data_IF_099825290411
#
_entry.id   IF_099825290411
#
_cell.length_a   1.000
_cell.length_b   1.000
_cell.length_c   1.000
_cell.angle_alpha   90.00
_cell.angle_beta   90.00
_cell.angle_gamma   90.00
#
_symmetry.space_group_name_H-M   'P 1'
#
loop_
_entity.id
_entity.type
_entity.pdbx_description
1 polymer ?
#
# COMPACT_ATOMS: atom_id res chain seq x y z
N UNK A 1 41.87 1.43 -46.18
CA UNK A 1 40.89 0.70 -46.73
C UNK A 1 40.04 2.26 -45.56
N UNK A 2 38.88 2.34 -46.40
CA UNK A 2 37.97 3.74 -45.93
C UNK A 2 36.39 3.05 -45.58
N UNK A 3 36.10 2.97 -44.33
CA UNK A 3 34.72 2.69 -43.66
C UNK A 3 33.62 3.94 -43.83
N UNK A 4 32.93 3.82 -45.11
CA UNK A 4 31.64 4.40 -45.10
C UNK A 4 30.68 4.03 -44.38
N UNK A 5 30.00 5.28 -43.33
CA UNK A 5 29.19 4.61 -42.37
C UNK A 5 28.08 5.56 -42.95
N UNK A 6 26.98 5.17 -43.13
CA UNK A 6 25.65 5.76 -44.10
C UNK A 6 25.14 6.92 -42.88
N UNK A 7 24.98 7.60 -42.68
CA UNK A 7 23.40 8.30 -41.82
C UNK A 7 22.39 8.08 -42.32
N UNK A 8 21.57 7.13 -41.48
CA UNK A 8 19.71 7.01 -42.09
C UNK A 8 19.56 7.57 -41.00
N UNK A 9 18.78 8.99 -41.77
CA UNK A 9 17.98 9.59 -41.10
C UNK A 9 16.18 9.27 -40.96
N UNK A 10 16.09 8.75 -39.79
CA UNK A 10 14.54 8.41 -40.07
C UNK A 10 13.90 9.28 -39.43
N UNK A 11 12.68 9.69 -40.39
CA UNK A 11 11.97 10.70 -40.17
C UNK A 11 10.61 10.76 -39.13
N UNK A 12 11.04 11.17 -37.79
CA UNK A 12 9.67 10.98 -36.82
C UNK A 12 8.86 11.67 -37.30
N UNK A 13 7.46 10.56 -37.85
CA UNK A 13 6.00 11.71 -38.05
C UNK A 13 5.65 11.16 -36.43
N UNK A 14 5.43 12.88 -35.73
CA UNK A 14 4.43 12.98 -34.82
C UNK A 14 3.53 13.31 -34.83
N UNK A 15 2.49 12.05 -34.35
CA UNK A 15 1.20 12.27 -34.16
C UNK A 15 0.86 13.24 -33.72
N UNK A 16 0.19 14.48 -34.24
CA UNK A 16 -0.53 15.93 -33.40
C UNK A 16 -1.75 15.07 -32.66
N UNK A 17 -2.00 14.59 -31.45
CA UNK A 17 -3.07 14.17 -30.39
C UNK A 17 -3.80 15.54 -30.46
N UNK A 18 -5.13 15.66 -30.79
CA UNK A 18 -6.55 16.51 -30.82
C UNK A 18 -6.33 16.68 -29.14
N UNK A 19 -6.47 17.75 -28.51
CA UNK A 19 -6.77 17.85 -27.05
C UNK A 19 -8.72 17.79 -27.74
N UNK A 20 -8.92 16.40 -27.19
CA UNK A 20 -10.42 16.40 -26.79
C UNK A 20 -10.74 17.46 -25.65
N UNK A 21 -11.64 18.34 -25.96
CA UNK A 21 -12.36 18.74 -24.60
C UNK A 21 -12.99 18.39 -23.20
N UNK A 22 -12.62 18.29 -22.43
CA UNK A 22 -13.09 17.86 -21.64
C UNK A 22 -14.53 18.17 -21.02
N UNK A 23 -15.74 17.19 -20.52
CA UNK A 23 -17.22 17.98 -20.29
C UNK A 23 -17.09 18.73 -19.20
N UNK A 24 -17.73 19.53 -19.04
CA UNK A 24 -18.36 20.27 -18.07
C UNK A 24 -18.34 19.37 -16.56
N UNK A 25 -17.81 19.21 -15.24
CA UNK A 25 -18.44 18.67 -14.06
C UNK A 25 -19.38 18.98 -14.28
N UNK A 26 -20.88 17.88 -13.37
CA UNK A 26 -21.71 17.79 -12.98
C UNK A 26 -21.57 18.60 -11.50
N UNK A 27 -22.79 19.50 -11.23
CA UNK A 27 -23.10 19.73 -10.24
C UNK A 27 -22.87 19.35 -8.76
N UNK A 28 -22.45 19.44 -7.70
CA UNK A 28 -22.22 18.70 -6.50
C UNK A 28 -24.22 18.53 -6.13
N UNK A 29 -24.14 17.53 -5.22
CA UNK A 29 -25.30 17.14 -4.40
C UNK A 29 -26.12 17.80 -3.30
N UNK A 30 -27.10 18.39 -3.12
CA UNK A 30 -27.16 19.54 -2.08
C UNK A 30 -26.81 17.90 -0.73
N UNK A 31 -26.16 19.29 0.27
CA UNK A 31 -26.10 18.58 1.48
C UNK A 31 -26.89 17.74 2.47
N UNK A 32 -26.91 16.43 2.47
CA UNK A 32 -27.40 15.31 3.81
C UNK A 32 -27.49 16.12 5.35
N UNK A 33 -28.77 16.29 5.96
CA UNK A 33 -28.49 16.24 7.38
C UNK A 33 -27.59 15.83 8.38
N UNK A 34 -26.90 16.65 9.00
CA UNK A 34 -25.86 16.27 10.13
C UNK A 34 -26.31 15.37 10.90
N UNK A 35 -25.70 14.04 11.32
CA UNK A 35 -25.83 13.06 11.89
C UNK A 35 -25.37 13.31 13.50
N UNK A 36 -26.90 13.12 14.65
CA UNK A 36 -26.66 13.35 15.48
C UNK A 36 -25.86 12.99 16.40
N UNK A 37 -25.12 14.16 17.63
CA UNK A 37 -23.90 13.84 18.35
C UNK A 37 -24.38 13.05 19.37
N UNK A 38 -23.98 11.55 19.95
CA UNK A 38 -24.26 11.16 20.83
C UNK A 38 -22.65 11.10 21.52
N UNK A 39 -22.89 11.20 22.86
CA UNK A 39 -22.10 11.20 24.09
C UNK A 39 -21.43 9.63 23.98
N UNK A 40 -19.72 9.06 23.75
CA UNK A 40 -19.00 9.34 24.84
C UNK A 40 -19.10 7.78 26.29
N UNK A 41 -18.49 7.00 25.39
CA UNK A 41 -17.89 6.13 26.86
C UNK A 41 -16.59 6.19 26.53
N UNK A 42 -16.00 6.21 27.77
CA UNK A 42 -14.52 6.05 28.07
C UNK A 42 -13.68 5.11 27.83
N UNK A 43 -12.44 5.47 26.71
CA UNK A 43 -11.28 4.50 26.54
C UNK A 43 -11.68 2.49 25.91
N UNK A 44 -12.45 2.28 25.48
CA UNK A 44 -12.43 1.47 24.81
C UNK A 44 -13.48 1.18 23.35
N UNK A 45 -13.45 2.21 22.48
CA UNK A 45 -13.65 1.94 21.26
C UNK A 45 -12.64 2.89 20.52
N UNK A 46 -12.53 2.50 19.85
CA UNK A 46 -11.17 3.10 18.97
C UNK A 46 -12.12 3.14 17.49
N UNK A 47 -13.16 4.43 17.58
CA UNK A 47 -13.34 5.00 16.28
C UNK A 47 -12.53 5.16 15.19
N UNK A 48 -11.80 5.03 14.77
CA UNK A 48 -10.80 4.67 13.52
C UNK A 48 -11.67 5.37 12.75
N UNK A 49 -10.92 7.05 12.69
CA UNK A 49 -11.86 7.89 11.68
C UNK A 49 -11.97 7.42 10.49
N UNK A 50 -12.80 6.94 9.31
CA UNK A 50 -12.79 5.64 8.18
C UNK A 50 -12.85 6.72 7.11
N UNK A 51 -13.01 7.84 7.58
CA UNK A 51 -13.39 9.14 6.48
C UNK A 51 -12.03 9.55 6.48
N UNK A 52 -11.15 9.74 6.94
CA UNK A 52 -9.94 10.46 6.77
C UNK A 52 -8.88 9.58 6.12
N UNK A 53 -8.91 7.83 6.35
CA UNK A 53 -8.05 7.40 5.86
C UNK A 53 -8.45 6.88 4.27
N UNK A 54 -9.59 6.92 4.12
CA UNK A 54 -10.19 6.70 2.94
C UNK A 54 -9.76 8.54 1.72
N UNK A 55 -9.65 9.27 2.48
CA UNK A 55 -9.12 10.51 1.45
C UNK A 55 -7.79 10.36 0.96
N UNK A 56 -6.34 9.82 2.05
CA UNK A 56 -5.07 9.56 1.68
C UNK A 56 -5.29 8.09 0.56
N UNK A 57 -6.05 7.25 1.03
CA UNK A 57 -6.26 5.96 0.12
C UNK A 57 -6.44 6.52 -1.61
N UNK A 58 -7.24 7.11 -1.79
CA UNK A 58 -8.14 7.86 -3.07
C UNK A 58 -7.16 8.83 -3.85
N UNK A 59 -5.90 9.32 -3.00
CA UNK A 59 -4.80 10.54 -3.35
C UNK A 59 -4.00 9.36 -3.34
N UNK A 60 -3.71 8.60 -2.53
CA UNK A 60 -1.95 7.69 -2.87
C UNK A 60 -2.36 6.49 -3.88
N UNK A 61 -3.51 5.93 -4.40
CA UNK A 61 -3.58 4.68 -5.29
C UNK A 61 -3.27 5.57 -7.05
N UNK A 62 -3.22 7.00 -7.33
CA UNK A 62 -2.66 7.73 -8.56
C UNK A 62 -1.39 7.32 -8.71
N UNK A 63 -0.76 7.58 -7.29
CA UNK A 63 0.82 7.65 -7.28
C UNK A 63 1.14 6.62 -7.17
N UNK A 64 1.11 5.50 -7.08
CA UNK A 64 1.30 4.17 -7.17
C UNK A 64 0.93 3.96 -8.75
N UNK A 65 0.04 4.09 -8.91
CA UNK A 65 -0.16 3.35 -10.39
C UNK A 65 0.44 4.26 -11.21
N UNK A 66 0.79 5.36 -11.11
CA UNK A 66 2.06 6.14 -11.65
C UNK A 66 3.13 5.45 -11.61
N UNK A 67 3.86 5.54 -10.16
CA UNK A 67 5.25 4.88 -10.26
C UNK A 67 5.22 3.33 -11.35
N UNK A 68 3.95 2.74 -11.01
CA UNK A 68 4.31 1.24 -11.78
C UNK A 68 4.00 1.45 -13.07
N UNK A 69 3.97 2.33 -13.82
CA UNK A 69 3.70 2.46 -15.29
C UNK A 69 5.48 3.43 -15.22
N UNK A 70 5.71 4.12 -14.27
CA UNK A 70 6.95 4.36 -15.10
C UNK A 70 7.69 3.74 -15.33
N UNK A 71 7.93 2.77 -13.82
CA UNK A 71 8.85 1.58 -13.72
C UNK A 71 8.67 0.46 -15.05
N UNK A 72 7.60 0.24 -14.89
CA UNK A 72 7.20 -0.88 -16.09
C UNK A 72 7.87 0.07 -17.76
N UNK A 73 7.60 0.90 -17.77
CA UNK A 73 8.03 1.52 -19.01
C UNK A 73 9.47 1.88 -19.25
N UNK A 74 10.40 1.88 -18.11
CA UNK A 74 11.67 1.44 -17.92
C UNK A 74 12.51 0.20 -17.95
N UNK A 75 11.58 -0.43 -18.66
CA UNK A 75 12.06 -1.63 -18.41
C UNK A 75 11.95 -2.20 -20.29
N UNK A 76 12.91 -3.14 -19.94
CA UNK A 76 13.26 -3.72 -21.24
C UNK A 76 11.64 -4.74 -21.70
N UNK A 77 11.25 -4.77 -23.16
CA UNK A 77 10.27 -5.68 -23.14
C UNK A 77 10.62 -7.26 -22.88
N UNK A 78 11.85 -7.56 -22.90
CA UNK A 78 12.24 -8.94 -22.09
C UNK A 78 12.05 -8.87 -20.84
N UNK A 79 12.52 -8.19 -20.46
CA UNK A 79 12.53 -8.02 -18.59
C UNK A 79 10.85 -7.82 -18.35
N UNK A 80 10.18 -6.80 -19.27
CA UNK A 80 9.07 -7.18 -18.47
C UNK A 80 7.76 -8.62 -18.11
N UNK A 81 8.84 -9.41 -19.42
CA UNK A 81 8.11 -10.45 -19.79
C UNK A 81 8.66 -11.86 -18.28
N UNK A 82 9.86 -11.61 -18.39
CA UNK A 82 10.29 -12.18 -17.16
C UNK A 82 9.77 -11.78 -15.83
N UNK A 83 9.53 -10.50 -15.63
CA UNK A 83 8.42 -9.95 -14.60
C UNK A 83 7.29 -10.87 -14.79
N UNK A 84 6.56 -10.76 -14.91
CA UNK A 84 5.43 -11.56 -15.59
C UNK A 84 5.44 -13.08 -15.08
N UNK A 85 6.43 -13.52 -15.95
CA UNK A 85 6.46 -15.27 -15.81
C UNK A 85 6.70 -15.31 -13.88
N UNK A 86 7.27 -14.60 -13.26
CA UNK A 86 7.98 -14.60 -11.83
C UNK A 86 6.83 -14.43 -11.52
N UNK A 87 6.17 -13.18 -11.44
CA UNK A 87 4.93 -13.04 -10.56
C UNK A 87 4.02 -13.76 -11.27
N UNK A 88 3.58 -14.77 -11.92
CA UNK A 88 2.89 -16.11 -12.38
C UNK A 88 3.55 -16.91 -11.63
N UNK A 89 4.49 -17.92 -10.99
CA UNK A 89 5.46 -18.14 -10.60
C UNK A 89 4.78 -18.59 -8.98
N UNK A 90 5.22 -17.17 -8.66
CA UNK A 90 4.84 -16.57 -7.14
C UNK A 90 3.41 -17.15 -6.96
N UNK A 91 2.65 -16.77 -7.78
CA UNK A 91 1.08 -16.64 -7.67
C UNK A 91 0.57 -18.32 -7.41
N UNK A 92 1.48 -18.73 -7.79
CA UNK A 92 0.84 -20.35 -7.64
C UNK A 92 1.74 -21.52 -7.44
N UNK A 93 2.41 -21.06 -6.47
CA UNK A 93 3.32 -21.54 -6.04
C UNK A 93 3.07 -22.38 -4.47
N UNK A 94 2.90 -23.48 -4.11
CA UNK A 94 2.54 -24.31 -2.74
C UNK A 94 3.29 -23.16 -1.70
N UNK A 95 4.51 -23.05 -1.72
CA UNK A 95 5.25 -22.02 -0.99
C UNK A 95 6.30 -21.15 -1.81
N UNK A 96 5.48 -19.81 -1.90
CA UNK A 96 6.14 -18.59 -2.98
C UNK A 96 7.29 -17.91 -1.80
N UNK A 97 8.53 -18.22 -2.48
CA UNK A 97 9.48 -17.12 -2.09
C UNK A 97 9.85 -16.30 -2.67
N UNK A 98 9.14 -14.41 -1.98
CA UNK A 98 9.76 -13.51 -2.77
C UNK A 98 11.03 -12.78 -2.66
N UNK A 99 11.53 -13.28 -1.62
CA UNK A 99 13.29 -12.76 -1.53
C UNK A 99 14.02 -13.35 -3.23
N UNK A 100 14.13 -15.09 -2.99
CA UNK A 100 14.78 -15.40 -4.45
C UNK A 100 13.84 -14.78 -5.31
N UNK A 101 12.70 -14.64 -5.58
CA UNK A 101 12.35 -14.22 -6.96
C UNK A 101 12.59 -12.37 -7.37
N UNK A 102 12.91 -11.58 -6.22
CA UNK A 102 13.51 -10.49 -6.12
C UNK A 102 14.98 -10.78 -6.42
N UNK A 103 15.74 -11.41 -5.74
CA UNK A 103 17.54 -11.68 -6.06
C UNK A 103 17.44 -12.10 -7.49
N UNK A 104 16.45 -12.94 -8.46
CA UNK A 104 16.69 -13.69 -9.69
C UNK A 104 16.94 -12.11 -10.13
N UNK A 105 15.35 -11.18 -10.18
CA UNK A 105 14.63 -10.24 -11.04
C UNK A 105 16.15 -9.19 -10.86
N UNK A 106 16.84 -8.79 -9.83
CA UNK A 106 17.83 -7.87 -9.87
C UNK A 106 19.05 -8.61 -10.35
N UNK A 107 19.64 -9.98 -10.33
CA UNK A 107 20.56 -10.48 -11.31
C UNK A 107 20.44 -10.51 -12.85
N UNK A 108 19.30 -10.74 -13.50
CA UNK A 108 18.30 -9.91 -14.97
C UNK A 108 18.85 -8.68 -15.27
N UNK A 109 18.56 -7.51 -14.47
CA UNK A 109 18.22 -6.34 -14.70
C UNK A 109 19.77 -5.55 -15.36
N UNK A 110 19.97 -5.15 -16.15
CA UNK A 110 20.73 -4.00 -16.95
C UNK A 110 20.98 -3.08 -15.78
N UNK A 111 22.23 -2.90 -15.63
CA UNK A 111 22.69 -1.40 -14.54
C UNK A 111 21.81 0.39 -15.15
N UNK A 112 21.48 0.69 -15.93
CA UNK A 112 20.68 1.29 -16.33
C UNK A 112 19.33 1.36 -15.88
N UNK A 113 18.53 -0.11 -16.47
CA UNK A 113 17.32 -0.08 -15.69
C UNK A 113 17.18 -0.21 -14.01
N UNK A 114 18.07 -0.88 -13.45
CA UNK A 114 18.29 -1.05 -11.95
C UNK A 114 18.46 0.66 -11.72
N UNK A 115 19.33 1.66 -12.14
CA UNK A 115 19.59 2.82 -11.44
C UNK A 115 17.81 3.81 -12.33
N UNK A 116 17.36 3.66 -12.93
CA UNK A 116 16.52 4.01 -13.25
C UNK A 116 15.25 3.61 -12.65
N UNK A 117 14.64 2.20 -11.55
CA UNK A 117 13.85 1.78 -10.91
C UNK A 117 14.22 2.43 -9.50
N UNK A 118 15.36 2.56 -8.99
CA UNK A 118 15.72 3.36 -7.42
C UNK A 118 15.00 4.87 -7.87
N UNK A 119 15.87 5.46 -8.82
CA UNK A 119 15.52 7.17 -8.95
C UNK A 119 13.84 7.29 -9.00
N UNK A 120 12.72 6.65 -9.76
CA UNK A 120 12.15 5.87 -10.01
C UNK A 120 10.93 5.95 -8.60
N UNK A 121 11.46 4.94 -8.40
CA UNK A 121 10.76 4.44 -6.98
C UNK A 121 11.52 5.55 -5.49
N UNK A 122 12.04 6.20 -5.26
CA UNK A 122 13.13 7.58 -4.66
C UNK A 122 11.68 9.06 -4.79
N UNK A 123 11.67 8.77 -5.96
CA UNK A 123 10.81 9.94 -6.23
C UNK A 123 9.18 10.19 -6.36
N UNK A 124 8.75 8.90 -6.54
CA UNK A 124 7.38 8.61 -5.89
C UNK A 124 7.48 8.36 -4.23
N UNK A 125 8.58 8.05 -3.35
CA UNK A 125 8.07 7.84 -1.90
C UNK A 125 8.41 9.40 -1.70
N UNK A 126 9.17 10.00 -1.95
CA UNK A 126 9.25 11.43 -1.83
C UNK A 126 8.10 12.83 -1.71
N UNK A 127 7.71 12.37 -3.09
CA UNK A 127 5.70 12.93 -3.65
C UNK A 127 4.66 12.26 -2.50
N UNK A 128 4.86 10.50 -2.23
CA UNK A 128 4.07 10.14 -1.12
C UNK A 128 4.38 10.71 0.13
N UNK A 129 5.13 10.97 1.02
CA UNK A 129 5.37 11.59 1.82
C UNK A 129 4.72 13.01 1.72
N UNK A 130 5.08 14.29 1.04
CA UNK A 130 4.80 15.29 1.08
C UNK A 130 3.16 15.02 1.22
N UNK A 131 2.99 14.12 0.60
CA UNK A 131 0.90 14.19 0.34
C UNK A 131 0.87 13.44 1.54
N UNK A 132 1.31 12.41 2.28
CA UNK A 132 0.52 11.94 3.28
C UNK A 132 0.71 13.17 4.49
N UNK A 133 2.07 14.07 4.70
CA UNK A 133 2.29 15.56 5.08
C UNK A 133 1.69 16.04 5.53
N UNK A 134 1.20 16.71 4.00
CA UNK A 134 -0.35 17.72 4.10
C UNK A 134 -1.71 17.60 4.40
N UNK A 135 -1.55 16.21 4.39
CA UNK A 135 -2.63 15.38 4.42
C UNK A 135 -3.15 15.24 6.26
N UNK A 136 -2.38 15.04 6.62
CA UNK A 136 -1.47 14.93 8.47
C UNK A 136 -2.07 16.57 8.71
N UNK A 137 -1.77 17.18 8.16
CA UNK A 137 -0.91 18.70 8.87
C UNK A 137 -3.02 19.34 8.45
N UNK A 138 -3.76 19.39 7.37
CA UNK A 138 -5.26 18.89 6.83
C UNK A 138 -6.10 18.49 7.58
N UNK A 139 -6.01 17.13 8.09
CA UNK A 139 -6.67 16.47 9.37
C UNK A 139 -6.65 17.16 10.74
N UNK A 140 -5.57 17.52 11.47
CA UNK A 140 -5.16 18.44 12.63
C UNK A 140 -5.51 19.59 12.53
N UNK A 141 -5.92 20.18 11.24
CA UNK A 141 -6.39 21.62 10.87
C UNK A 141 -7.70 21.27 11.18
N UNK A 142 -8.60 19.88 10.57
CA UNK A 142 -10.16 19.72 10.83
C UNK A 142 -10.81 19.48 12.38
N UNK A 143 -9.76 19.25 13.58
CA UNK A 143 -9.85 18.96 14.38
C UNK A 143 -10.09 20.04 15.55
N UNK A 144 -11.15 19.97 16.61
CA UNK A 144 -11.12 20.72 17.69
C UNK A 144 -10.13 20.99 18.44
N UNK A 145 -9.70 22.47 19.12
CA UNK A 145 -8.49 22.30 19.39
C UNK A 145 -8.25 21.84 20.36
N UNK A 146 -9.06 21.75 21.36
CA UNK A 146 -9.06 20.80 22.68
C UNK A 146 -8.74 19.18 22.46
N UNK A 147 -9.18 18.64 21.07
CA UNK A 147 -8.99 17.42 20.77
C UNK A 147 -7.30 17.22 19.76
N UNK A 148 -7.49 18.45 19.35
CA UNK A 148 -5.57 18.55 19.04
C UNK A 148 -4.45 18.72 19.87
N UNK A 149 -5.22 19.27 20.93
CA UNK A 149 -4.27 19.31 21.96
C UNK A 149 -3.68 17.50 22.58
N UNK A 150 -5.27 17.12 23.16
CA UNK A 150 -5.23 15.62 23.49
C UNK A 150 -4.66 14.87 22.49
N UNK A 151 -4.14 15.05 21.39
CA UNK A 151 -3.91 14.72 19.94
C UNK A 151 -2.47 14.59 20.29
N UNK A 152 -1.74 16.08 20.10
CA UNK A 152 -0.43 16.31 20.84
C UNK A 152 0.30 15.92 21.92
N UNK A 153 -0.33 15.48 22.75
CA UNK A 153 -0.23 15.50 24.35
C UNK A 153 -0.10 13.73 24.26
N UNK A 154 -0.88 13.01 23.06
CA UNK A 154 -0.81 11.60 23.12
C UNK A 154 0.26 10.86 21.89
N UNK A 155 0.34 11.65 21.29
CA UNK A 155 1.84 11.64 20.55
C UNK A 155 2.63 11.96 21.15
N UNK A 156 4.04 11.18 21.36
CA UNK A 156 4.74 11.42 21.81
C UNK A 156 5.58 12.41 20.61
N UNK A 157 6.42 13.46 20.67
CA UNK A 157 7.20 13.92 19.32
C UNK A 157 7.79 13.12 18.75
N UNK A 158 7.09 12.49 17.19
CA UNK A 158 8.06 11.13 16.93
C UNK A 158 9.35 12.07 16.69
N UNK A 159 10.19 11.05 17.67
CA UNK A 159 11.57 11.63 16.94
C UNK A 159 11.85 11.94 15.61
N UNK A 160 12.59 12.80 15.60
CA UNK A 160 13.62 12.50 13.90
C UNK A 160 14.43 11.12 13.49
N UNK A 161 13.42 10.28 14.05
CA UNK A 161 13.90 8.27 14.28
C UNK A 161 14.61 8.68 12.47
N UNK A 162 15.92 8.12 12.46
CA UNK A 162 16.62 7.86 11.73
C UNK A 162 15.64 6.71 10.45
N UNK A 163 15.97 7.04 9.47
CA UNK A 163 14.90 6.68 8.11
C UNK A 163 15.10 5.30 8.46
N UNK A 164 16.30 4.60 8.89
CA UNK A 164 16.93 2.76 9.13
C UNK A 164 15.50 1.98 9.42
N UNK A 165 14.89 2.17 10.09
CA UNK A 165 13.69 1.23 10.71
C UNK A 165 12.80 0.59 9.14
N UNK A 166 12.46 1.61 8.04
CA UNK A 166 12.38 0.86 6.71
C UNK A 166 13.16 0.70 5.92
N UNK A 167 14.53 0.78 5.76
CA UNK A 167 15.25 0.33 5.07
C UNK A 167 15.68 -0.95 4.66
N UNK A 168 15.11 -1.48 5.23
CA UNK A 168 15.38 -3.31 5.12
C UNK A 168 15.50 -4.11 4.72
N UNK A 169 14.65 -3.16 3.18
CA UNK A 169 14.08 -4.50 2.49
C UNK A 169 13.96 -3.45 0.45
N UNK A 170 13.56 -2.23 0.70
CA UNK A 170 13.35 -1.85 -0.83
C UNK A 170 14.14 -1.53 -1.77
N UNK A 171 15.66 -1.33 -0.64
CA UNK A 171 16.60 -0.73 -1.54
C UNK A 171 17.23 -1.69 -3.08
N UNK A 172 16.89 -2.84 -2.70
CA UNK A 172 17.19 -3.27 -4.22
C UNK A 172 16.35 -3.60 -4.92
N UNK A 173 16.37 -3.09 -6.38
CA UNK A 173 15.52 -3.02 -7.78
C UNK A 173 14.93 -4.22 -7.45
N UNK A 174 14.91 -5.32 -7.24
CA UNK A 174 14.56 -6.23 -7.77
C UNK A 174 12.88 -6.45 -6.54
N UNK A 175 13.37 -6.47 -5.15
CA UNK A 175 12.22 -6.38 -4.10
C UNK A 175 11.20 -4.95 -4.60
N UNK A 176 11.60 -3.87 -5.13
CA UNK A 176 10.94 -2.59 -5.57
C UNK A 176 10.04 -3.31 -6.73
N UNK A 177 11.00 -4.06 -7.74
CA UNK A 177 9.61 -4.70 -9.10
C UNK A 177 8.23 -5.74 -8.42
N UNK A 178 9.17 -6.42 -7.62
CA UNK A 178 8.18 -7.63 -6.61
C UNK A 178 7.46 -7.05 -6.27
N UNK A 179 7.60 -5.93 -5.09
CA UNK A 179 6.41 -4.99 -4.65
C UNK A 179 5.15 -3.89 -5.14
N UNK A 180 6.09 -3.48 -6.51
CA UNK A 180 5.19 -3.04 -7.64
C UNK A 180 4.15 -3.59 -8.62
N UNK A 181 4.93 -4.87 -8.54
CA UNK A 181 3.70 -5.92 -9.41
C UNK A 181 2.64 -6.42 -8.78
N UNK A 182 3.19 -6.82 -7.32
CA UNK A 182 2.38 -7.25 -5.94
C UNK A 182 1.43 -6.16 -5.70
N UNK A 183 1.59 -5.11 -5.75
CA UNK A 183 0.62 -3.72 -5.49
C UNK A 183 -0.76 -3.99 -6.96
N UNK A 184 -1.70 -4.85 -6.50
CA UNK A 184 -2.85 -4.74 -7.01
C UNK A 184 -3.71 -3.66 -6.38
N UNK A 185 -4.38 -3.27 -7.35
CA UNK A 185 -4.99 -1.75 -6.64
C UNK A 185 -5.26 -2.41 -5.53
N UNK A 186 -5.47 -1.75 -4.30
CA UNK A 186 -6.15 -2.02 -3.32
C UNK A 186 -7.34 -2.09 -3.13
N UNK A 187 -8.35 -2.92 -4.00
CA UNK A 187 -9.70 -3.10 -4.10
C UNK A 187 -10.32 -2.87 -2.53
N UNK A 188 -11.42 -2.06 -2.34
CA UNK A 188 -11.75 -1.72 -0.95
C UNK A 188 -12.07 -3.85 -0.31
N UNK A 189 -11.32 -4.35 0.46
CA UNK A 189 -11.15 -5.12 0.87
C UNK A 189 -11.31 -4.94 2.70
N UNK A 190 -11.08 -3.68 2.84
CA UNK A 190 -11.46 -2.82 4.07
C UNK A 190 -12.92 -2.91 4.09
N UNK A 191 -13.89 -3.67 3.47
CA UNK A 191 -15.48 -3.87 3.56
C UNK A 191 -15.96 -4.98 4.13
N UNK A 192 -14.67 -5.75 4.14
CA UNK A 192 -15.26 -7.52 4.45
C UNK A 192 -14.86 -7.87 5.74
N UNK A 193 -14.01 -6.86 6.46
CA UNK A 193 -14.01 -7.13 8.14
C UNK A 193 -14.72 -6.74 9.18
N UNK A 194 -16.03 -5.83 8.55
CA UNK A 194 -16.90 -5.47 9.40
C UNK A 194 -18.11 -6.66 9.44
N UNK A 195 -18.03 -7.24 8.94
CA UNK A 195 -19.03 -8.39 9.32
C UNK A 195 -18.95 -9.94 10.40
N UNK A 196 -17.76 -9.68 10.90
CA UNK A 196 -17.58 -11.12 11.29
C UNK A 196 -17.47 -10.69 13.24
N UNK A 197 -18.07 -9.50 13.45
CA UNK A 197 -17.91 -9.39 14.94
C UNK A 197 -19.37 -8.87 15.49
N UNK A 198 -20.11 -10.09 14.75
CA UNK A 198 -21.93 -10.01 15.01
C UNK A 198 -22.37 -10.98 15.20
N UNK A 199 -22.00 -12.21 15.31
CA UNK A 199 -23.02 -13.46 15.76
C UNK A 199 -22.01 -14.80 16.60
N UNK A 200 -21.02 -14.33 17.40
CA UNK A 200 -20.36 -15.58 18.07
C UNK A 200 -20.89 -15.53 19.70
N UNK A 201 -22.16 -15.41 19.56
CA UNK A 201 -22.60 -15.88 21.10
C UNK A 201 -21.58 -16.97 21.75
N UNK A 202 -20.67 -16.36 22.39
CA UNK A 202 -20.19 -17.66 23.44
C UNK A 202 -21.06 -18.42 24.11
N UNK A 203 -20.80 -19.42 23.98
CA UNK A 203 -21.11 -21.00 24.18
C UNK A 203 -21.19 -20.78 25.44
N UNK A 204 -22.08 -20.11 26.28
CA UNK A 204 -21.79 -20.77 27.84
C UNK A 204 -20.92 -21.98 28.02
N UNK A 205 -19.93 -22.00 28.29
CA UNK A 205 -18.98 -23.03 28.70
C UNK A 205 -19.15 -23.40 30.17
N UNK A 206 -20.84 -23.41 31.05
CA UNK A 206 -20.68 -24.36 32.08
C UNK A 206 -19.59 -25.72 32.36
N UNK A 207 -18.66 -24.96 32.47
CA UNK A 207 -17.37 -26.04 33.11
C UNK A 207 -18.23 -26.95 34.02
N UNK A 208 -19.04 -28.29 33.60
CA UNK A 208 -19.75 -29.21 34.33
C UNK A 208 -18.30 -29.91 35.04
N UNK A 209 -17.96 -29.62 36.15
CA UNK A 209 -16.65 -30.20 37.48
C UNK A 209 -17.61 -31.80 37.05
N UNK A 210 -16.70 -32.40 36.59
CA UNK A 210 -16.71 -33.94 36.61
C UNK A 210 -16.06 -34.76 37.79
N UNK A 211 -17.22 -35.41 38.63
CA UNK A 211 -15.85 -35.57 40.01
C UNK A 211 -15.12 -36.76 39.77
N UNK A 212 -14.42 -36.78 40.07
CA UNK A 212 -12.88 -37.62 40.19
C UNK A 212 -13.50 -39.00 41.21
N UNK A 213 -13.21 -39.91 40.00
CA UNK A 213 -13.53 -41.54 40.82
C UNK A 213 -12.39 -41.56 42.03
N UNK A 214 -12.55 -42.29 42.80
CA UNK A 214 -11.96 -42.58 44.13
C UNK A 214 -11.17 -43.48 43.73
N UNK A 215 -9.88 -43.75 44.64
CA UNK A 215 -8.56 -44.59 44.62
C UNK A 215 -8.75 -45.86 44.56
N UNK A 216 -8.21 -46.77 43.46
CA UNK A 216 -8.11 -48.12 44.09
C UNK A 216 -7.28 -48.35 44.63
N UNK A 217 -6.64 -49.66 45.78
CA UNK A 217 -6.05 -49.82 46.23
C UNK A 217 -4.88 -50.88 46.35
N UNK A 218 -3.88 -50.90 46.40
CA UNK A 218 -2.59 -51.40 46.17
C UNK A 218 -2.37 -52.70 46.66
N UNK A 219 -2.17 -54.12 45.77
CA UNK A 219 -1.81 -55.27 46.16
C UNK A 219 -0.48 -55.61 46.81
N UNK A 220 -0.53 -56.16 47.67
CA UNK A 220 0.71 -56.75 48.86
C UNK A 220 1.57 -57.69 47.82
#
# INVERSE_FOLDING_TARGET
MRNSIALVTLAAAFPIAAFAQSPAPPAPPAAAPAPPSGSAGPWHGGRHHPHAFRMIDTQMVPLHTQERKQILAALTPAHRALLAGIVGQLAIAPSPDPKAAAAKLDGALSASEKQSILKIHTSARDQMRAQMQKAHAEFLASLPADERQRMQAHMPPMPPGPPEMMRHNDSDPGSILLHVASMHPMGPMMIQMRHIEGDHGMPDMMYKQVPVPESLPSPK
#
